data_IF_455913838577
#
_entry.id   IF_455913838577
#
_cell.length_a   1.000
_cell.length_b   1.000
_cell.length_c   1.000
_cell.angle_alpha   90.00
_cell.angle_beta   90.00
_cell.angle_gamma   90.00
#
_symmetry.space_group_name_H-M   'P 1'
#
loop_
_entity.id
_entity.type
_entity.pdbx_description
1 polymer ?
#
# COMPACT_ATOMS: atom_id res chain seq x y z
N UNK A 1 -5.24 5.15 -25.06
CA UNK A 1 -5.24 3.99 -26.29
C UNK A 1 -5.55 4.51 -27.15
N UNK A 2 -5.63 3.38 -27.96
CA UNK A 2 -6.52 3.16 -29.40
C UNK A 2 -6.80 1.42 -29.62
N UNK A 3 -8.12 1.59 -29.77
CA UNK A 3 -8.68 0.37 -30.26
C UNK A 3 -7.99 0.08 -32.10
N UNK A 4 -7.27 -0.93 -31.82
CA UNK A 4 -6.87 -1.35 -32.86
C UNK A 4 -7.34 -2.24 -34.22
N UNK A 5 -7.54 -3.46 -32.99
CA UNK A 5 -8.51 -4.72 -33.38
C UNK A 5 -9.59 -4.64 -32.04
N UNK A 6 -11.04 -5.62 -32.90
CA UNK A 6 -11.89 -5.87 -31.93
C UNK A 6 -12.03 -6.99 -32.67
N UNK A 7 -12.88 -8.23 -31.42
CA UNK A 7 -13.69 -9.36 -32.13
C UNK A 7 -15.00 -9.57 -30.98
N UNK A 8 -15.73 -9.95 -31.14
CA UNK A 8 -17.32 -10.55 -30.74
C UNK A 8 -16.68 -12.11 -30.31
N UNK A 9 -17.29 -12.48 -29.11
CA UNK A 9 -17.02 -13.48 -28.27
C UNK A 9 -18.24 -13.84 -27.76
N UNK A 10 -17.93 -15.46 -27.06
CA UNK A 10 -19.31 -16.00 -26.70
C UNK A 10 -20.04 -16.65 -28.22
N UNK A 11 -21.24 -17.79 -27.47
CA UNK A 11 -21.33 -18.48 -28.63
C UNK A 11 -23.00 -17.71 -28.82
N UNK A 12 -22.83 -16.50 -28.24
CA UNK A 12 -24.04 -15.82 -28.94
C UNK A 12 -23.59 -14.35 -29.30
N UNK A 13 -22.02 -13.94 -29.27
CA UNK A 13 -21.31 -12.87 -29.31
C UNK A 13 -21.71 -11.75 -28.43
N UNK A 14 -22.56 -12.09 -27.50
CA UNK A 14 -22.53 -10.93 -25.84
C UNK A 14 -21.49 -10.44 -25.72
N UNK A 15 -20.19 -10.39 -25.73
CA UNK A 15 -18.75 -10.21 -25.38
C UNK A 15 -18.09 -10.06 -26.26
N UNK A 16 -16.68 -8.84 -26.03
CA UNK A 16 -15.74 -8.20 -26.49
C UNK A 16 -14.37 -8.53 -26.49
N UNK A 17 -13.45 -9.03 -27.26
CA UNK A 17 -12.37 -8.52 -26.97
C UNK A 17 -11.90 -7.91 -28.13
N UNK A 18 -11.01 -6.70 -27.35
CA UNK A 18 -10.04 -5.45 -27.70
C UNK A 18 -8.96 -5.85 -27.91
N UNK A 19 -8.26 -5.29 -28.58
CA UNK A 19 -6.46 -5.45 -28.54
C UNK A 19 -6.32 -3.70 -28.84
N UNK A 20 -5.38 -3.55 -27.59
CA UNK A 20 -5.60 -1.80 -27.66
C UNK A 20 -3.91 -2.06 -27.43
N UNK A 21 -3.28 -0.32 -28.23
CA UNK A 21 -2.15 0.24 -28.47
C UNK A 21 -1.93 1.46 -28.13
N UNK A 22 -0.72 1.95 -27.57
CA UNK A 22 -0.36 3.37 -27.02
C UNK A 22 -1.34 3.76 -28.41
N UNK A 23 -1.84 5.20 -28.35
CA UNK A 23 -2.51 5.58 -29.77
C UNK A 23 -1.30 6.37 -30.52
N UNK A 24 -1.31 6.55 -31.80
CA UNK A 24 -0.37 7.00 -32.67
C UNK A 24 1.53 6.53 -32.32
N UNK A 25 1.71 5.41 -32.27
CA UNK A 25 2.68 4.26 -31.63
C UNK A 25 2.41 3.44 -32.52
N UNK A 26 3.50 2.42 -32.31
CA UNK A 26 3.77 1.40 -32.58
C UNK A 26 4.03 0.06 -32.12
N UNK A 27 4.06 0.40 -30.69
CA UNK A 27 4.18 -0.52 -29.46
C UNK A 27 3.31 -1.51 -29.51
N UNK A 28 3.70 -2.67 -28.30
CA UNK A 28 2.82 -3.55 -28.19
C UNK A 28 1.36 -3.48 -27.97
N UNK A 29 0.89 -4.02 -29.05
CA UNK A 29 -0.95 -4.69 -28.65
C UNK A 29 -0.80 -5.25 -27.46
N UNK A 30 -2.42 -5.03 -26.44
CA UNK A 30 -2.92 -6.01 -25.60
C UNK A 30 -3.71 -6.00 -25.53
N UNK A 31 -4.39 -7.01 -24.98
CA UNK A 31 -5.54 -7.65 -24.77
C UNK A 31 -6.76 -7.44 -23.88
N UNK A 32 -7.85 -6.73 -24.23
CA UNK A 32 -8.63 -6.54 -22.89
C UNK A 32 -9.89 -7.23 -23.17
N UNK A 33 -10.76 -7.96 -22.32
CA UNK A 33 -11.72 -8.79 -22.51
C UNK A 33 -12.48 -7.71 -21.57
N UNK A 34 -14.24 -7.70 -22.58
CA UNK A 34 -15.30 -7.33 -22.14
C UNK A 34 -16.15 -7.89 -22.34
N UNK A 35 -16.88 -8.23 -20.67
CA UNK A 35 -18.42 -8.97 -20.62
C UNK A 35 -18.91 -8.15 -21.28
N UNK A 36 -20.52 -8.62 -22.05
CA UNK A 36 -21.58 -7.87 -22.13
C UNK A 36 -21.13 -6.82 -23.40
N UNK A 37 -19.93 -6.35 -23.99
CA UNK A 37 -19.86 -5.49 -24.91
C UNK A 37 -19.88 -6.39 -26.00
N UNK A 38 -20.73 -6.87 -26.09
CA UNK A 38 -21.06 -7.43 -27.63
C UNK A 38 -21.82 -6.45 -28.34
N UNK A 39 -22.60 -5.71 -28.57
CA UNK A 39 -23.23 -4.71 -28.71
C UNK A 39 -23.11 -3.03 -28.68
N UNK A 40 -22.49 -3.32 -27.67
CA UNK A 40 -22.19 -1.48 -27.56
C UNK A 40 -20.97 -0.99 -28.47
N UNK A 41 -21.46 0.45 -28.75
CA UNK A 41 -20.78 1.15 -29.68
C UNK A 41 -19.49 1.56 -29.47
N UNK A 42 -18.47 1.19 -30.05
CA UNK A 42 -17.05 1.70 -29.39
C UNK A 42 -16.63 3.09 -30.46
N UNK A 43 -15.93 3.90 -29.58
CA UNK A 43 -15.49 5.25 -29.81
C UNK A 43 -14.34 4.75 -30.92
N UNK A 44 -14.61 6.15 -31.98
CA UNK A 44 -13.42 6.21 -33.23
C UNK A 44 -12.24 6.76 -32.16
N UNK A 45 -10.94 6.63 -32.66
CA UNK A 45 -9.75 7.28 -32.05
C UNK A 45 -9.20 6.99 -31.00
N UNK A 46 -8.28 7.77 -30.23
CA UNK A 46 -7.92 7.65 -29.25
C UNK A 46 -9.22 7.65 -27.79
N UNK A 47 -8.49 7.18 -26.92
CA UNK A 47 -9.75 6.43 -25.54
C UNK A 47 -8.96 6.53 -24.60
N UNK A 48 -9.49 6.82 -23.59
CA UNK A 48 -9.45 6.74 -21.77
C UNK A 48 -9.79 5.59 -21.86
N UNK A 49 -8.95 4.25 -20.91
CA UNK A 49 -9.89 3.15 -20.55
C UNK A 49 -9.30 2.65 -19.02
N UNK A 50 -10.60 2.75 -18.57
CA UNK A 50 -10.78 1.97 -17.14
C UNK A 50 -10.62 0.51 -17.66
N UNK A 51 -9.32 -0.26 -16.41
CA UNK A 51 -9.15 -1.49 -16.62
C UNK A 51 -9.33 -2.31 -15.20
N UNK A 52 -9.50 -3.18 -15.03
CA UNK A 52 -8.64 -4.26 -14.10
C UNK A 52 -8.09 -5.50 -14.67
N UNK A 53 -7.10 -5.40 -13.35
CA UNK A 53 -6.07 -6.64 -14.06
C UNK A 53 -6.36 -7.98 -13.56
N UNK A 54 -6.49 -8.99 -14.41
CA UNK A 54 -6.54 -10.55 -13.86
C UNK A 54 -5.59 -11.26 -14.44
N UNK A 55 -5.80 -12.51 -13.73
CA UNK A 55 -4.70 -14.05 -14.03
C UNK A 55 -5.71 -15.03 -14.96
N UNK A 56 -5.71 -14.99 -16.36
CA UNK A 56 -6.23 -16.26 -16.79
C UNK A 56 -5.07 -17.34 -17.31
N UNK A 57 -5.27 -18.71 -16.46
CA UNK A 57 -5.21 -19.84 -16.52
C UNK A 57 -5.89 -20.69 -17.14
N UNK A 58 -5.28 -20.97 -18.15
CA UNK A 58 -5.67 -22.26 -19.20
C UNK A 58 -4.74 -23.12 -19.40
N UNK A 59 -5.39 -24.32 -19.43
CA UNK A 59 -4.62 -25.22 -19.94
C UNK A 59 -2.56 -25.65 -19.13
N UNK A 60 -2.69 -24.87 -17.54
CA UNK A 60 -1.57 -24.76 -16.98
C UNK A 60 -0.45 -23.40 -17.35
N UNK A 61 -1.12 -22.55 -17.99
CA UNK A 61 -0.50 -21.60 -18.70
C UNK A 61 -1.12 -20.31 -17.95
N UNK A 62 -0.65 -19.63 -17.37
CA UNK A 62 -0.83 -17.89 -16.57
C UNK A 62 -0.57 -17.07 -17.08
N UNK A 63 -1.50 -16.46 -17.75
CA UNK A 63 -1.60 -15.14 -18.81
C UNK A 63 -2.31 -13.87 -17.79
N UNK A 64 -1.39 -12.76 -17.87
CA UNK A 64 -2.33 -11.86 -17.44
C UNK A 64 -2.75 -10.96 -18.63
N UNK A 65 -4.52 -10.86 -18.30
CA UNK A 65 -5.55 -10.61 -18.96
C UNK A 65 -6.42 -8.76 -18.55
N UNK A 66 -6.57 -8.17 -18.81
CA UNK A 66 -7.26 -7.02 -18.50
C UNK A 66 -8.50 -7.18 -19.09
N UNK A 67 -9.37 -6.64 -18.31
CA UNK A 67 -10.50 -6.51 -17.69
C UNK A 67 -11.17 -5.06 -18.19
N UNK A 68 -11.74 -5.47 -19.10
CA UNK A 68 -12.98 -4.40 -19.11
C UNK A 68 -13.63 -3.62 -18.06
N UNK A 69 -13.48 -2.38 -17.43
CA UNK A 69 -14.60 -1.93 -16.69
C UNK A 69 -15.11 -0.30 -17.31
N UNK A 70 -14.71 0.57 -17.78
CA UNK A 70 -15.44 1.81 -18.56
C UNK A 70 -13.98 2.10 -19.48
N UNK A 71 -14.88 2.64 -20.41
CA UNK A 71 -14.25 3.55 -21.56
C UNK A 71 -14.70 4.87 -22.21
N UNK A 72 -13.77 5.77 -22.67
CA UNK A 72 -14.34 7.18 -22.91
C UNK A 72 -13.28 7.81 -24.26
N UNK A 73 -13.79 8.02 -25.36
CA UNK A 73 -13.21 9.00 -25.65
C UNK A 73 -12.15 10.12 -24.99
N UNK A 74 -10.78 10.00 -25.65
CA UNK A 74 -9.65 10.90 -24.82
C UNK A 74 -10.22 12.00 -25.08
N UNK A 75 -11.00 13.00 -24.45
CA UNK A 75 -10.49 14.45 -24.81
C UNK A 75 -9.25 14.93 -25.21
N UNK A 76 -8.68 15.87 -26.08
CA UNK A 76 -7.65 16.17 -26.40
C UNK A 76 -7.49 17.13 -25.46
N UNK A 77 -6.34 16.37 -24.27
CA UNK A 77 -6.12 17.54 -23.00
C UNK A 77 -5.38 18.42 -24.20
N UNK A 78 -5.86 20.01 -23.80
CA UNK A 78 -5.42 20.92 -24.26
C UNK A 78 -4.05 20.85 -23.69
N UNK A 79 -2.95 20.51 -24.34
CA UNK A 79 -2.07 20.19 -23.75
C UNK A 79 -2.00 20.60 -21.82
N UNK A 80 -2.72 20.15 -21.00
CA UNK A 80 -1.99 19.95 -19.92
C UNK A 80 -0.57 19.79 -19.91
N UNK A 81 0.12 20.62 -19.99
CA UNK A 81 1.32 20.89 -19.72
C UNK A 81 1.21 20.27 -18.55
N UNK A 82 1.81 18.57 -18.45
CA UNK A 82 2.36 18.15 -17.60
C UNK A 82 3.40 19.18 -16.73
N UNK A 83 3.18 20.44 -16.25
CA UNK A 83 4.26 20.51 -15.42
C UNK A 83 4.32 19.67 -14.64
N UNK A 84 6.16 19.38 -15.02
CA UNK A 84 6.19 18.10 -14.45
C UNK A 84 6.54 18.44 -12.89
N UNK A 85 5.60 18.00 -12.63
CA UNK A 85 5.86 18.03 -10.83
C UNK A 85 7.15 18.51 -10.51
N UNK A 86 7.30 19.59 -9.52
CA UNK A 86 8.85 19.73 -9.79
C UNK A 86 9.74 18.50 -8.80
N UNK A 87 10.26 17.66 -9.43
CA UNK A 87 10.50 16.61 -8.38
C UNK A 87 11.01 16.87 -7.39
N UNK A 88 10.61 15.86 -6.55
CA UNK A 88 10.44 15.64 -5.02
C UNK A 88 12.68 15.57 -4.76
N UNK A 89 12.97 16.58 -4.71
CA UNK A 89 14.97 16.37 -4.45
C UNK A 89 14.62 15.67 -3.23
N UNK A 90 15.18 14.35 -3.36
CA UNK A 90 15.90 13.46 -2.49
C UNK A 90 17.25 13.87 -2.08
N UNK A 91 17.39 14.58 -0.44
CA UNK A 91 18.39 14.26 0.15
C UNK A 91 18.78 12.83 0.55
N UNK A 92 19.61 12.03 0.38
CA UNK A 92 20.26 10.70 1.03
C UNK A 92 20.91 10.69 2.21
N UNK A 93 20.18 10.30 3.55
CA UNK A 93 20.90 10.56 4.59
C UNK A 93 21.05 8.38 5.23
N UNK A 94 20.93 8.02 4.97
CA UNK A 94 20.71 6.40 4.98
C UNK A 94 22.22 5.73 5.92
N UNK A 95 22.95 6.53 5.05
CA UNK A 95 24.26 6.55 5.33
C UNK A 95 25.07 7.59 6.14
N UNK A 96 24.37 8.66 6.36
CA UNK A 96 24.91 9.78 7.57
C UNK A 96 25.28 8.99 9.00
N UNK A 97 26.60 9.74 9.15
CA UNK A 97 26.57 9.35 10.52
C UNK A 97 25.87 10.20 11.64
N UNK A 98 25.37 11.44 10.96
CA UNK A 98 25.01 12.25 12.47
C UNK A 98 23.59 13.37 11.24
N UNK A 99 22.56 12.40 10.47
CA UNK A 99 21.66 13.05 9.72
C UNK A 99 21.08 14.11 10.52
N UNK A 100 20.74 14.40 11.44
CA UNK A 100 20.14 15.39 12.23
C UNK A 100 20.67 16.84 12.30
N UNK A 101 22.09 16.94 11.64
CA UNK A 101 22.87 18.23 12.13
C UNK A 101 22.39 18.27 10.80
N UNK A 102 22.04 17.68 9.67
CA UNK A 102 21.58 18.32 7.93
C UNK A 102 20.11 18.60 8.07
N UNK A 103 19.17 18.02 8.70
CA UNK A 103 17.84 18.10 8.78
C UNK A 103 17.58 19.55 9.38
N UNK A 104 16.62 20.58 8.73
CA UNK A 104 15.95 21.65 8.78
C UNK A 104 15.00 21.66 9.76
N UNK A 105 15.27 22.55 10.82
CA UNK A 105 14.71 22.69 12.12
C UNK A 105 13.21 22.70 11.81
N UNK A 106 12.69 23.45 10.64
CA UNK A 106 11.05 23.27 10.15
C UNK A 106 10.92 22.12 9.64
N UNK A 107 11.36 20.59 9.29
CA UNK A 107 10.89 19.63 9.05
C UNK A 107 9.76 19.05 9.48
N UNK A 108 9.54 18.03 9.51
CA UNK A 108 7.98 17.25 9.21
C UNK A 108 9.13 16.30 9.46
N UNK A 109 8.18 14.94 10.67
CA UNK A 109 9.26 13.77 11.21
C UNK A 109 8.17 12.98 10.32
N UNK A 110 8.55 11.54 10.14
CA UNK A 110 8.02 9.83 10.27
C UNK A 110 9.10 9.29 10.38
N UNK A 111 8.23 9.03 11.85
CA UNK A 111 9.23 8.35 13.11
C UNK A 111 8.39 6.94 13.20
N UNK A 112 7.98 6.10 12.99
CA UNK A 112 7.50 4.82 13.30
C UNK A 112 8.00 3.64 14.20
N UNK A 113 7.83 2.34 14.88
CA UNK A 113 7.97 1.60 14.99
C UNK A 113 8.61 1.05 16.39
N UNK A 114 8.58 -0.38 16.95
CA UNK A 114 8.82 -0.79 17.93
C UNK A 114 10.04 -0.31 18.84
N UNK A 115 11.00 0.53 17.84
CA UNK A 115 12.26 -0.14 18.41
C UNK A 115 13.23 1.49 18.71
N UNK A 116 12.23 2.54 18.22
CA UNK A 116 12.43 3.83 18.34
C UNK A 116 12.40 4.45 20.05
N UNK A 117 12.21 3.98 20.63
CA UNK A 117 11.93 4.27 22.15
C UNK A 117 13.38 3.09 22.55
N UNK A 118 13.81 2.14 22.14
CA UNK A 118 14.71 1.00 22.92
C UNK A 118 16.19 1.84 22.88
N UNK A 119 16.55 2.12 21.41
CA UNK A 119 17.47 2.63 20.39
C UNK A 119 18.47 4.28 21.53
N UNK A 120 17.52 4.89 22.18
CA UNK A 120 17.47 6.30 22.88
C UNK A 120 18.09 7.11 21.92
N UNK A 121 17.78 6.75 20.84
CA UNK A 121 17.79 7.93 19.49
C UNK A 121 17.59 9.40 19.72
N UNK A 122 17.12 9.72 20.58
CA UNK A 122 16.67 11.21 20.77
C UNK A 122 15.46 11.65 20.23
N UNK A 123 15.21 10.68 19.49
CA UNK A 123 14.20 11.14 18.18
C UNK A 123 12.80 10.62 19.31
N UNK A 124 12.15 11.80 18.65
CA UNK A 124 10.60 11.53 19.17
C UNK A 124 9.65 10.77 18.30
N UNK A 125 8.95 10.28 19.12
CA UNK A 125 7.86 8.98 18.05
C UNK A 125 6.86 10.02 17.09
N UNK A 126 7.15 10.10 15.81
CA UNK A 126 6.48 10.91 14.72
C UNK A 126 5.63 10.10 13.86
N UNK A 127 4.42 9.53 14.33
CA UNK A 127 3.33 8.50 13.39
C UNK A 127 2.92 9.26 12.51
N UNK A 128 2.35 8.35 11.39
CA UNK A 128 1.89 8.72 10.35
C UNK A 128 0.76 9.84 10.18
N UNK A 129 -0.40 9.80 11.14
CA UNK A 129 -1.35 10.68 11.30
C UNK A 129 -1.49 11.94 11.43
N UNK A 130 -0.24 12.13 12.09
CA UNK A 130 0.42 13.92 12.66
C UNK A 130 0.55 14.73 10.98
N UNK A 131 0.84 13.65 10.28
CA UNK A 131 1.30 14.61 9.13
C UNK A 131 0.10 14.76 8.59
N UNK A 132 -1.51 14.41 8.60
CA UNK A 132 -2.46 15.24 8.11
C UNK A 132 -2.70 16.54 8.65
N UNK A 133 -1.93 17.11 9.39
CA UNK A 133 -2.09 18.56 10.30
C UNK A 133 -0.85 18.56 10.04
N UNK A 134 0.33 18.61 9.04
CA UNK A 134 1.63 19.15 8.90
C UNK A 134 1.57 20.46 7.56
N UNK A 135 2.12 21.48 7.63
CA UNK A 135 1.91 22.07 6.83
C UNK A 135 2.76 22.00 5.48
N UNK A 136 1.57 22.21 4.45
CA UNK A 136 1.61 21.71 3.02
C UNK A 136 3.38 22.20 2.60
N UNK A 137 4.25 21.89 1.39
CA UNK A 137 5.62 22.10 1.25
C UNK A 137 6.33 22.22 2.52
N UNK A 138 6.44 21.92 3.40
CA UNK A 138 7.44 21.39 4.19
C UNK A 138 8.24 20.89 3.62
N UNK A 139 9.88 20.39 4.42
CA UNK A 139 10.53 19.05 3.90
C UNK A 139 9.95 17.79 4.57
N UNK A 140 9.94 16.75 4.35
CA UNK A 140 9.31 15.67 4.89
C UNK A 140 11.26 15.18 5.55
N UNK A 141 11.07 14.36 6.42
CA UNK A 141 12.16 13.46 7.00
C UNK A 141 11.75 11.68 7.05
N UNK A 142 12.46 11.41 6.48
CA UNK A 142 11.68 9.95 6.59
C UNK A 142 12.79 9.03 7.68
N UNK A 143 12.49 9.40 9.02
CA UNK A 143 13.46 8.81 9.34
C UNK A 143 13.61 6.97 10.23
N UNK A 144 12.06 6.83 9.90
CA UNK A 144 11.93 5.26 9.89
C UNK A 144 11.83 4.55 8.26
N UNK A 145 12.01 3.44 7.99
CA UNK A 145 11.52 3.00 6.61
C UNK A 145 9.58 2.72 6.62
N UNK A 146 9.63 3.45 6.20
CA UNK A 146 7.76 3.15 5.65
C UNK A 146 7.45 1.81 5.15
N UNK A 147 6.43 1.39 5.73
CA UNK A 147 6.34 -0.19 5.30
C UNK A 147 5.40 -0.71 4.43
N UNK A 148 4.95 0.13 3.65
CA UNK A 148 4.85 0.22 2.63
C UNK A 148 4.75 1.27 1.46
N UNK A 149 5.19 1.10 -0.30
CA UNK A 149 5.60 2.25 -1.27
C UNK A 149 3.76 3.03 -0.68
N UNK A 150 2.96 2.46 -0.61
CA UNK A 150 1.42 3.22 -0.83
C UNK A 150 1.75 4.17 0.17
N UNK A 151 2.50 3.76 1.54
CA UNK A 151 2.55 4.99 2.54
C UNK A 151 3.21 6.15 1.97
N UNK A 152 4.54 6.09 1.30
CA UNK A 152 4.95 6.68 1.20
C UNK A 152 5.02 7.58 0.12
N UNK A 153 3.96 7.39 -0.89
CA UNK A 153 3.19 8.15 -1.50
C UNK A 153 1.93 8.64 -1.22
N UNK A 154 1.70 8.42 -0.16
CA UNK A 154 0.69 8.93 0.50
C UNK A 154 1.41 10.52 1.37
N UNK A 155 2.19 10.17 1.96
CA UNK A 155 3.03 11.04 2.89
C UNK A 155 3.27 12.31 1.85
N UNK A 156 4.25 11.87 0.43
CA UNK A 156 4.56 12.60 -0.11
C UNK A 156 3.16 13.64 -0.80
N UNK A 157 2.40 13.29 -1.09
CA UNK A 157 1.39 13.35 -1.70
C UNK A 157 0.44 14.57 -0.71
N UNK A 158 0.50 13.79 1.27
CA UNK A 158 0.02 15.16 2.06
C UNK A 158 0.71 16.29 2.34
N UNK A 159 1.81 15.89 2.39
CA UNK A 159 2.92 16.73 3.17
C UNK A 159 3.58 17.73 1.79
N UNK A 160 3.50 17.06 0.22
CA UNK A 160 3.64 17.94 -0.68
C UNK A 160 4.95 18.58 -0.50
N UNK A 161 6.46 17.72 -0.39
CA UNK A 161 7.73 18.69 0.33
C UNK A 161 8.71 18.82 -1.11
N UNK A 162 9.38 19.43 -0.83
CA UNK A 162 10.15 20.47 -2.30
C UNK A 162 10.87 19.46 -2.10
N UNK A 163 11.62 18.75 -0.99
CA UNK A 163 12.59 17.95 -0.53
C UNK A 163 12.54 17.27 0.59
N UNK A 164 13.01 15.87 0.31
CA UNK A 164 12.87 14.07 0.82
C UNK A 164 14.13 14.33 1.61
N UNK A 165 14.21 13.79 3.35
CA UNK A 165 15.52 13.51 3.77
C UNK A 165 15.16 12.00 4.03
N UNK A 166 16.10 11.37 3.40
CA UNK A 166 16.01 9.87 3.15
C UNK A 166 16.87 9.05 4.43
N UNK A 167 16.32 9.02 5.79
CA UNK A 167 17.57 8.11 6.67
C UNK A 167 16.99 6.69 6.50
N UNK A 168 15.55 6.51 6.75
CA UNK A 168 15.24 5.15 6.66
C UNK A 168 15.88 3.91 7.63
N UNK A 169 16.30 4.57 8.86
CA UNK A 169 16.17 3.54 10.22
C UNK A 169 15.52 2.28 10.20
N UNK A 170 16.02 1.29 10.49
CA UNK A 170 15.48 0.00 10.80
C UNK A 170 14.83 0.23 12.24
N UNK A 171 13.74 0.32 12.39
CA UNK A 171 13.18 -0.01 13.39
C UNK A 171 11.82 -0.81 14.34
N UNK A 172 12.26 -2.04 13.63
CA UNK A 172 11.17 -2.67 13.47
C UNK A 172 12.38 -3.99 13.47
N UNK A 173 11.86 -5.43 13.76
CA UNK A 173 12.53 -6.66 13.57
C UNK A 173 11.83 -7.79 12.57
N UNK A 174 10.83 -6.89 11.82
CA UNK A 174 10.39 -7.64 10.74
C UNK A 174 10.06 -9.36 10.60
N UNK A 175 9.90 -9.59 12.25
CA UNK A 175 10.09 -10.78 12.52
C UNK A 175 8.71 -11.75 13.12
N UNK A 176 7.95 -12.79 12.39
CA UNK A 176 6.80 -13.21 12.21
C UNK A 176 5.87 -13.55 13.90
N UNK A 177 6.78 -15.02 14.72
CA UNK A 177 6.54 -14.57 16.37
C UNK A 177 6.47 -13.54 16.98
N UNK A 178 7.34 -12.62 16.77
CA UNK A 178 7.34 -11.17 17.52
C UNK A 178 6.11 -10.51 16.92
N UNK A 179 5.96 -10.31 15.60
CA UNK A 179 4.60 -9.34 15.76
C UNK A 179 3.77 -9.94 15.87
N UNK A 180 3.22 -11.45 15.81
CA UNK A 180 2.36 -12.04 16.02
C UNK A 180 2.09 -11.68 18.36
N UNK A 181 3.06 -11.85 18.30
CA UNK A 181 3.44 -11.55 20.12
C UNK A 181 3.25 -10.45 20.78
N UNK A 182 3.75 -9.08 19.70
CA UNK A 182 3.17 -8.19 19.93
C UNK A 182 1.62 -7.58 19.74
N UNK A 183 1.18 -7.85 18.81
CA UNK A 183 -0.49 -7.83 18.37
C UNK A 183 -0.94 -8.50 19.27
N UNK A 184 -0.55 -9.57 19.99
CA UNK A 184 -1.75 -10.43 21.05
C UNK A 184 -1.64 -9.45 22.15
N UNK A 185 -0.13 -9.07 22.69
CA UNK A 185 -0.05 -8.44 23.88
C UNK A 185 -0.70 -7.19 23.85
N UNK A 186 -1.01 -6.28 22.64
CA UNK A 186 -1.80 -5.20 22.32
C UNK A 186 -3.47 -5.57 22.86
N UNK A 187 -4.11 -6.63 22.20
CA UNK A 187 -5.14 -7.14 22.48
C UNK A 187 -5.60 -7.46 24.06
N UNK A 188 -4.41 -8.31 24.67
CA UNK A 188 -4.72 -8.65 25.74
C UNK A 188 -4.76 -7.25 26.67
N UNK A 189 -3.69 -6.45 26.46
CA UNK A 189 -4.28 -5.07 27.30
C UNK A 189 -5.29 -3.93 27.16
N UNK A 190 -5.77 -4.63 25.83
CA UNK A 190 -7.28 -4.04 25.69
C UNK A 190 -8.44 -4.49 26.33
N UNK A 191 -8.08 -5.94 26.36
CA UNK A 191 -9.44 -6.45 27.23
C UNK A 191 -8.89 -6.53 28.51
N UNK A 192 -7.83 -5.75 29.35
CA UNK A 192 -7.43 -5.91 30.52
C UNK A 192 -8.20 -4.65 30.75
N UNK A 193 -8.89 -3.68 30.05
CA UNK A 193 -9.83 -2.05 30.02
C UNK A 193 -11.10 -2.20 29.52
N UNK A 194 -11.83 -1.97 28.35
CA UNK A 194 -12.39 -1.19 28.07
C UNK A 194 -12.89 -2.19 26.22
N UNK A 195 -11.44 -2.76 26.21
CA UNK A 195 -11.40 -3.46 24.80
C UNK A 195 -11.43 -2.95 23.21
N UNK A 196 -11.21 -1.66 23.75
CA UNK A 196 -10.67 -0.63 22.32
C UNK A 196 -9.50 -1.50 21.85
N UNK A 197 -9.28 -0.89 20.29
CA UNK A 197 -8.42 -0.95 19.61
C UNK A 197 -8.42 -0.03 18.54
N UNK A 198 -6.92 0.66 18.37
CA UNK A 198 -7.38 1.39 17.35
C UNK A 198 -6.06 0.90 15.60
N UNK A 199 -6.84 0.28 14.78
CA UNK A 199 -5.44 0.09 14.28
C UNK A 199 -4.70 1.00 13.77
N UNK A 200 -4.85 2.23 13.40
CA UNK A 200 -3.79 2.84 13.02
C UNK A 200 -2.66 3.44 14.04
N UNK A 201 -3.10 3.44 15.59
CA UNK A 201 -2.14 3.56 16.37
C UNK A 201 -1.63 2.26 16.14
N UNK A 202 -2.06 1.07 16.38
CA UNK A 202 -1.49 -0.50 16.32
C UNK A 202 -0.08 -0.36 15.05
N UNK A 203 -0.74 0.01 14.27
CA UNK A 203 0.14 -0.43 12.76
C UNK A 203 1.59 0.84 12.82
N UNK A 204 1.03 2.13 13.23
CA UNK A 204 2.02 2.76 13.68
C UNK A 204 3.18 2.49 14.56
N UNK A 205 2.61 1.88 15.61
CA UNK A 205 3.15 1.28 16.86
C UNK A 205 4.36 0.56 16.50
N UNK A 206 3.85 -0.48 15.50
CA UNK A 206 4.60 -1.48 15.41
C UNK A 206 5.78 -1.42 14.64
N UNK A 207 5.34 0.05 13.59
CA UNK A 207 5.89 -0.47 12.04
C UNK A 207 5.30 -0.57 11.13
N UNK A 208 3.72 -1.29 10.84
CA UNK A 208 3.60 -1.62 9.65
C UNK A 208 2.44 -1.30 8.96
N UNK A 209 2.25 -1.69 7.72
CA UNK A 209 1.01 -1.88 7.24
C UNK A 209 -0.70 -2.08 7.80
N UNK A 210 -1.62 -1.28 8.07
CA UNK A 210 -2.53 -1.65 8.73
C UNK A 210 -3.51 -2.71 8.30
N UNK A 211 -3.19 -3.42 7.40
CA UNK A 211 -3.60 -4.73 6.58
C UNK A 211 -2.98 -5.61 7.17
N UNK A 212 -1.95 -5.66 7.60
CA UNK A 212 -0.79 -6.42 8.30
C UNK A 212 -1.24 -6.87 10.14
N UNK A 213 -1.82 -5.50 10.48
CA UNK A 213 -2.20 -6.03 11.73
C UNK A 213 -3.50 -6.20 11.90
N UNK A 214 -4.36 -6.18 10.79
CA UNK A 214 -6.00 -6.90 10.57
C UNK A 214 -5.65 -8.42 10.71
N UNK A 215 -5.17 -8.19 9.83
CA UNK A 215 -4.64 -9.92 9.46
C UNK A 215 -3.90 -10.86 10.53
N UNK A 216 -3.31 -9.70 11.59
CA UNK A 216 -3.32 -10.65 12.92
C UNK A 216 -4.56 -10.71 13.62
N UNK A 217 -5.31 -9.81 13.80
CA UNK A 217 -6.20 -9.45 14.15
C UNK A 217 -7.57 -11.04 14.05
N UNK A 218 -7.70 -10.85 12.74
CA UNK A 218 -8.52 -12.19 11.93
C UNK A 218 -7.85 -13.41 12.28
N UNK A 219 -6.13 -13.77 12.60
CA UNK A 219 -5.37 -15.03 12.90
C UNK A 219 -5.97 -15.16 14.56
N UNK A 220 -6.22 -14.26 15.11
CA UNK A 220 -6.05 -14.11 16.43
C UNK A 220 -7.65 -14.75 16.73
N UNK A 221 -8.54 -14.31 15.97
CA UNK A 221 -9.97 -14.15 15.95
C UNK A 221 -10.37 -15.81 15.67
N UNK A 222 -9.63 -16.35 14.49
CA UNK A 222 -9.54 -17.57 14.06
C UNK A 222 -9.35 -18.69 14.91
N UNK A 223 -8.10 -18.57 15.87
CA UNK A 223 -7.72 -19.09 17.12
C UNK A 223 -8.47 -18.66 17.99
N UNK A 224 -9.64 -18.11 18.51
CA UNK A 224 -10.43 -17.86 19.91
C UNK A 224 -9.75 -16.95 20.40
N UNK A 225 -8.57 -16.79 20.34
CA UNK A 225 -7.68 -16.26 21.29
C UNK A 225 -8.41 -14.38 21.64
N UNK A 226 -9.11 -13.98 20.61
CA UNK A 226 -10.34 -12.79 20.47
C UNK A 226 -11.33 -13.10 20.17
N UNK A 227 -12.73 -12.05 20.50
CA UNK A 227 -13.54 -12.17 19.56
C UNK A 227 -14.07 -10.58 19.20
N UNK A 228 -14.14 -10.09 17.73
CA UNK A 228 -14.41 -9.00 16.87
C UNK A 228 -15.75 -8.93 16.78
N UNK A 229 -16.06 -7.81 18.14
CA UNK A 229 -17.55 -7.35 17.96
C UNK A 229 -18.10 -6.38 17.09
N UNK A 230 -17.53 -5.36 16.72
CA UNK A 230 -17.39 -4.46 15.96
C UNK A 230 -16.48 -3.82 15.17
N UNK A 231 -16.29 -3.13 14.02
CA UNK A 231 -15.33 -2.51 13.15
C UNK A 231 -16.26 -1.02 13.19
N UNK A 232 -15.71 0.18 14.28
CA UNK A 232 -16.06 1.31 14.53
C UNK A 232 -15.67 2.25 13.11
N UNK A 233 -15.87 3.36 13.53
CA UNK A 233 -15.07 4.80 12.47
C UNK A 233 -13.80 4.32 12.90
N UNK A 234 -13.08 5.40 11.48
CA UNK A 234 -12.19 5.37 11.87
C UNK A 234 -10.84 4.15 12.16
N UNK A 235 -11.47 3.05 11.93
CA UNK A 235 -10.75 1.69 11.87
C UNK A 235 -10.27 1.42 13.71
N UNK A 236 -10.93 1.90 14.29
CA UNK A 236 -11.11 1.55 15.56
C UNK A 236 -12.15 0.21 15.55
N UNK A 237 -11.80 -0.31 16.63
CA UNK A 237 -12.77 -1.99 17.01
C UNK A 237 -12.82 -2.53 18.09
N UNK A 238 -14.04 -3.15 18.51
CA UNK A 238 -13.90 -3.74 19.91
C UNK A 238 -13.98 -4.89 20.09
N UNK A 239 -13.06 -5.40 20.99
CA UNK A 239 -13.02 -7.14 21.10
C UNK A 239 -13.32 -7.66 22.73
N UNK A 240 -13.84 -8.66 22.43
CA UNK A 240 -13.53 -9.78 23.49
C UNK A 240 -13.02 -10.58 23.77
N UNK A 241 -13.00 -11.58 25.21
CA UNK A 241 -12.70 -12.45 25.21
C UNK A 241 -12.87 -13.24 24.39
N UNK A 242 -12.10 -14.36 23.88
CA UNK A 242 -12.43 -15.47 22.78
C UNK A 242 -13.39 -16.92 23.78
N UNK A 243 -13.62 -17.90 23.21
CA UNK A 243 -14.25 -18.68 23.89
C UNK A 243 -13.49 -20.14 23.21
N UNK A 244 -13.91 -21.42 24.13
CA UNK A 244 -12.66 -22.58 24.14
C UNK A 244 -12.69 -23.30 22.44
N UNK A 245 -13.32 -22.74 21.48
CA UNK A 245 -13.15 -23.27 20.53
C UNK A 245 -12.69 -22.79 19.43
N UNK A 246 -11.59 -23.72 18.55
CA UNK A 246 -10.97 -23.24 17.59
C UNK A 246 -11.24 -23.71 15.95
N UNK A 247 -10.85 -22.83 15.13
CA UNK A 247 -11.00 -23.07 14.05
C UNK A 247 -9.20 -23.55 12.91
N UNK A 248 -9.10 -24.69 13.46
CA UNK A 248 -7.53 -24.80 13.32
C UNK A 248 -7.21 -24.41 12.06
N UNK A 249 -7.85 -24.74 10.65
CA UNK A 249 -7.78 -24.43 9.41
C UNK A 249 -7.67 -23.14 8.85
N UNK A 250 -8.57 -22.20 9.40
CA UNK A 250 -8.81 -20.74 8.95
C UNK A 250 -7.22 -20.44 9.79
N UNK A 251 -7.05 -20.59 10.44
CA UNK A 251 -5.89 -19.86 11.67
C UNK A 251 -4.74 -20.23 10.91
N UNK A 252 -4.46 -21.13 10.43
CA UNK A 252 -3.34 -21.48 9.70
C UNK A 252 -3.50 -20.98 8.37
N UNK A 253 -4.55 -21.05 7.72
CA UNK A 253 -4.45 -19.80 5.92
C UNK A 253 -4.08 -18.36 6.13
N UNK A 254 -4.84 -17.94 7.36
CA UNK A 254 -4.27 -16.57 8.01
C UNK A 254 -2.70 -16.08 8.59
N UNK A 255 -2.33 -16.94 8.86
CA UNK A 255 -0.88 -17.12 9.41
C UNK A 255 -0.13 -16.81 7.98
N UNK A 256 -0.31 -18.01 6.87
CA UNK A 256 0.20 -17.74 5.98
C UNK A 256 0.26 -16.51 5.11
N UNK A 257 -1.00 -16.01 5.24
CA UNK A 257 -1.37 -14.68 4.73
C UNK A 257 -0.69 -13.22 5.19
N UNK A 258 -0.59 -14.04 6.71
CA UNK A 258 0.71 -12.68 7.61
C UNK A 258 2.09 -12.67 7.26
N UNK A 259 1.97 -14.15 6.96
CA UNK A 259 3.66 -14.30 6.33
C UNK A 259 3.84 -13.86 5.37
N UNK A 260 2.91 -14.61 4.16
CA UNK A 260 3.19 -13.60 2.62
C UNK A 260 3.02 -12.13 2.92
N UNK A 261 2.20 -10.97 3.39
CA UNK A 261 2.75 -9.39 3.52
C UNK A 261 3.63 -9.21 4.36
N UNK A 262 4.17 -9.65 5.51
CA UNK A 262 5.21 -9.62 6.00
C UNK A 262 6.55 -9.72 5.31
N UNK A 263 6.61 -10.36 4.28
CA UNK A 263 7.65 -10.79 3.38
C UNK A 263 7.68 -9.54 2.59
N UNK A 264 6.42 -9.34 2.11
CA UNK A 264 6.50 -7.63 1.03
C UNK A 264 7.01 -6.98 1.76
N UNK A 265 6.66 -6.64 3.08
CA UNK A 265 7.19 -5.40 3.91
C UNK A 265 8.26 -5.68 3.78
N UNK A 266 9.35 -6.74 4.07
CA UNK A 266 10.81 -6.96 4.36
C UNK A 266 11.20 -6.85 2.59
N UNK A 267 10.62 -6.83 2.11
CA UNK A 267 11.38 -6.69 0.29
C UNK A 267 11.37 -5.66 0.38
N UNK A 268 10.00 -4.57 0.41
CA UNK A 268 10.00 -3.00 0.16
C UNK A 268 11.21 -2.30 1.02
N UNK A 269 11.03 -2.71 2.12
CA UNK A 269 11.90 -1.76 3.23
C UNK A 269 13.66 -2.36 2.60
N UNK A 270 13.81 -3.66 2.38
CA UNK A 270 15.29 -3.73 1.36
C UNK A 270 15.29 -3.25 0.40
N UNK A 271 14.49 -2.77 -0.50
CA UNK A 271 14.19 -1.81 -1.85
C UNK A 271 14.83 -0.57 -1.39
N UNK A 272 13.95 -0.19 -0.22
CA UNK A 272 14.37 1.02 0.14
C UNK A 272 15.31 1.31 0.36
N UNK A 273 16.29 0.45 1.23
CA UNK A 273 17.48 0.53 2.01
C UNK A 273 18.85 0.76 0.30
N UNK A 274 18.24 -0.03 -0.40
CA UNK A 274 19.08 -0.32 -1.86
C UNK A 274 19.12 0.80 -3.11
N UNK A 275 17.95 1.00 -3.31
CA UNK A 275 17.77 1.63 -4.41
C UNK A 275 18.24 3.17 -4.49
N UNK A 276 19.24 3.57 -5.88
CA UNK A 276 19.61 4.41 -6.24
C UNK A 276 18.40 5.47 -5.70
N UNK A 277 18.47 7.29 -5.02
CA UNK A 277 17.82 7.89 -5.10
C UNK A 277 16.96 8.30 -6.45
N UNK A 278 17.63 8.19 -7.49
CA UNK A 278 17.24 9.04 -8.80
C UNK A 278 16.44 7.76 -9.17
N UNK A 279 16.51 6.53 -8.88
CA UNK A 279 15.19 5.58 -8.93
C UNK A 279 13.52 5.60 -7.96
N UNK A 280 14.21 6.53 -7.28
CA UNK A 280 12.57 6.72 -6.38
C UNK A 280 11.75 7.17 -7.11
N UNK A 281 10.64 6.71 -7.55
CA UNK A 281 9.33 7.23 -7.98
C UNK A 281 8.75 8.29 -7.04
N UNK A 282 8.83 9.41 -6.82
CA UNK A 282 8.65 10.36 -5.65
C UNK A 282 8.55 11.82 -6.34
#
# INVERSE_FOLDING_TARGET
LEIVKDRRMGQDGAHRKLSVRKAGSSGAEHDVVWFGGGDAELVAGAIDLVYTLSINEYRGERTLQLMHVAHRAAEADAAATVSKKPRVKVVDLRRHPQPQEIIPANAVWYAEGARLDAERTGIVYAPRHDLATAPSGAPLVLWSTPPSPELLRWMVATVEPAQVYLCAHTTTDDNLPELLRTVAAMCKYALGRDGQLDVARMAARIGAPESLVRKCLMWLEARNDIRVLAWGEDDTLHIEAGYYQRTADLAKELQEEVKAELLEVRAYRRFLQTVPVGDLDL
#
